data_IF_451075028081
#
_entry.id   IF_451075028081
#
_cell.length_a   1.000
_cell.length_b   1.000
_cell.length_c   1.000
_cell.angle_alpha   90.00
_cell.angle_beta   90.00
_cell.angle_gamma   90.00
#
_symmetry.space_group_name_H-M   'P 1'
#
loop_
_entity.id
_entity.type
_entity.pdbx_description
1 polymer ?
#
# COMPACT_ATOMS: atom_id res chain seq x y z
N UNK A 1 9.51 -19.50 -16.57
CA UNK A 1 10.26 -19.50 -15.85
C UNK A 1 10.31 -18.86 -14.08
N UNK A 2 10.34 -20.07 -13.46
CA UNK A 2 10.23 -19.10 -11.81
C UNK A 2 11.51 -18.71 -11.02
N UNK A 3 11.44 -17.60 -10.56
CA UNK A 3 12.56 -16.97 -10.33
C UNK A 3 13.45 -17.96 -9.22
N UNK A 4 13.26 -18.74 -8.69
CA UNK A 4 13.71 -19.97 -7.53
C UNK A 4 15.06 -20.80 -8.62
N UNK A 5 14.19 -21.30 -10.18
CA UNK A 5 15.29 -21.65 -10.92
C UNK A 5 16.00 -21.02 -11.60
N UNK A 6 15.61 -19.32 -11.45
CA UNK A 6 16.57 -18.71 -12.14
C UNK A 6 17.71 -18.22 -10.91
N UNK A 7 17.50 -18.25 -9.74
CA UNK A 7 18.63 -18.20 -8.71
C UNK A 7 19.46 -19.33 -8.73
N UNK A 8 18.56 -20.57 -8.76
CA UNK A 8 19.85 -21.81 -8.92
C UNK A 8 20.10 -22.02 -10.15
N UNK A 9 19.91 -21.46 -11.01
CA UNK A 9 20.87 -21.52 -12.39
C UNK A 9 21.60 -20.51 -12.66
N UNK A 10 22.01 -19.31 -11.84
CA UNK A 10 22.59 -18.20 -11.61
C UNK A 10 24.11 -19.13 -10.27
N UNK A 11 23.51 -19.65 -9.40
CA UNK A 11 24.49 -20.00 -8.50
C UNK A 11 25.20 -21.40 -9.39
N UNK A 12 24.88 -22.16 -10.01
CA UNK A 12 24.99 -23.44 -10.79
C UNK A 12 26.38 -22.72 -11.74
N UNK A 13 25.65 -21.75 -12.87
CA UNK A 13 26.64 -21.32 -13.61
C UNK A 13 28.24 -20.24 -13.09
N UNK A 14 27.70 -19.60 -12.00
CA UNK A 14 28.96 -18.70 -10.80
C UNK A 14 29.56 -19.96 -10.97
N UNK A 15 29.32 -21.34 -10.22
CA UNK A 15 30.17 -22.27 -9.51
C UNK A 15 31.11 -22.83 -10.94
N UNK A 16 30.16 -23.29 -12.13
CA UNK A 16 31.13 -23.62 -13.45
C UNK A 16 31.91 -22.74 -13.91
N UNK A 17 32.07 -21.51 -13.24
CA UNK A 17 32.98 -20.26 -13.99
C UNK A 17 33.92 -20.20 -13.41
N UNK A 18 33.90 -20.39 -11.61
CA UNK A 18 34.86 -20.56 -10.64
C UNK A 18 35.73 -21.95 -11.06
N UNK A 19 34.91 -22.95 -10.99
CA UNK A 19 35.69 -24.13 -11.12
C UNK A 19 36.28 -24.30 -12.93
N UNK A 20 36.45 -23.37 -13.97
CA UNK A 20 36.70 -23.40 -14.79
C UNK A 20 38.36 -22.52 -14.80
N UNK A 21 37.96 -21.86 -14.07
CA UNK A 21 38.99 -20.81 -14.26
C UNK A 21 40.68 -21.15 -13.43
N UNK A 22 41.45 -21.19 -14.21
CA UNK A 22 42.97 -20.66 -13.84
C UNK A 22 43.28 -19.15 -14.03
N UNK A 23 42.08 -18.55 -15.16
CA UNK A 23 42.92 -17.48 -15.81
C UNK A 23 41.43 -15.89 -15.68
N UNK A 24 40.03 -16.51 -15.92
CA UNK A 24 39.15 -15.35 -15.34
C UNK A 24 38.84 -14.63 -14.79
N UNK A 25 37.85 -13.88 -14.44
CA UNK A 25 37.67 -12.93 -13.51
C UNK A 25 36.93 -12.82 -12.87
N UNK A 26 37.08 -13.67 -11.49
CA UNK A 26 36.13 -13.70 -10.02
C UNK A 26 35.29 -12.40 -9.81
N UNK A 27 35.19 -11.27 -10.49
CA UNK A 27 34.07 -10.36 -10.59
C UNK A 27 32.75 -10.95 -11.16
N UNK A 28 32.74 -11.74 -12.35
CA UNK A 28 31.52 -11.96 -12.88
C UNK A 28 30.93 -13.14 -12.21
N UNK A 29 31.66 -14.11 -11.64
CA UNK A 29 31.03 -15.42 -11.01
C UNK A 29 30.79 -14.42 -9.51
N UNK A 30 31.34 -13.67 -8.79
CA UNK A 30 30.98 -12.90 -7.76
C UNK A 30 29.24 -12.05 -7.75
N UNK A 31 29.29 -11.51 -8.55
CA UNK A 31 28.17 -10.86 -8.92
C UNK A 31 26.92 -11.20 -9.53
N UNK A 32 27.35 -12.61 -10.34
CA UNK A 32 26.04 -13.67 -10.47
C UNK A 32 25.64 -13.94 -8.90
N UNK A 33 26.17 -14.53 -7.53
CA UNK A 33 26.38 -14.78 -6.65
C UNK A 33 25.57 -13.52 -5.94
N UNK A 34 25.90 -12.80 -5.69
CA UNK A 34 25.04 -11.66 -5.71
C UNK A 34 24.03 -11.49 -5.87
N UNK A 35 23.87 -10.95 -7.42
CA UNK A 35 22.40 -10.95 -8.06
C UNK A 35 21.84 -12.33 -7.86
N UNK A 36 21.76 -13.13 -7.00
CA UNK A 36 21.07 -14.70 -7.00
C UNK A 36 20.83 -14.09 -5.51
N UNK A 37 21.64 -14.01 -4.61
CA UNK A 37 21.24 -13.36 -3.00
C UNK A 37 20.11 -12.10 -3.20
N UNK A 38 20.23 -11.54 -3.75
CA UNK A 38 19.34 -10.19 -4.20
C UNK A 38 18.14 -10.24 -4.44
N UNK A 39 18.24 -11.24 -5.24
CA UNK A 39 16.80 -11.84 -5.97
C UNK A 39 16.19 -12.60 -4.70
N UNK A 40 16.99 -13.37 -4.37
CA UNK A 40 15.91 -14.43 -3.04
C UNK A 40 15.68 -13.53 -1.98
N UNK A 41 16.52 -12.22 -1.98
CA UNK A 41 16.32 -11.60 -0.43
C UNK A 41 14.96 -10.92 -0.74
N UNK A 42 14.95 -10.30 -2.38
CA UNK A 42 13.59 -9.53 -2.57
C UNK A 42 12.02 -10.36 -3.09
N UNK A 43 12.80 -11.72 -3.23
CA UNK A 43 11.23 -12.47 -3.23
C UNK A 43 11.06 -13.00 -2.24
N UNK A 44 12.00 -12.91 -0.62
CA UNK A 44 11.32 -13.52 0.81
C UNK A 44 10.46 -11.96 1.11
N UNK A 45 11.23 -11.08 0.75
CA UNK A 45 10.30 -9.42 1.12
C UNK A 45 9.25 -9.03 0.63
N UNK A 46 8.97 -9.51 -1.11
CA UNK A 46 7.69 -9.60 -1.36
C UNK A 46 6.72 -10.38 -0.90
N UNK A 47 7.11 -11.77 -0.87
CA UNK A 47 5.95 -12.39 -0.13
C UNK A 47 5.72 -12.47 1.24
N UNK A 48 7.05 -11.34 2.15
CA UNK A 48 6.21 -11.39 3.44
C UNK A 48 5.32 -9.88 3.34
N UNK A 49 5.43 -8.76 2.28
CA UNK A 49 5.14 -7.58 2.37
C UNK A 49 3.04 -8.06 2.16
N UNK A 50 3.16 -8.97 0.86
CA UNK A 50 1.68 -9.34 0.68
C UNK A 50 0.99 -10.41 1.48
N UNK A 51 1.75 -11.17 2.47
CA UNK A 51 0.92 -11.55 3.91
C UNK A 51 0.82 -10.21 4.75
N UNK A 52 1.48 -9.73 4.97
CA UNK A 52 1.08 -7.96 5.51
C UNK A 52 -0.08 -7.52 5.08
N UNK A 53 -0.22 -7.39 3.46
CA UNK A 53 -1.58 -7.05 3.01
C UNK A 53 -2.46 -7.65 3.36
N UNK A 54 -2.66 -8.89 3.27
CA UNK A 54 -3.47 -9.63 3.37
C UNK A 54 -4.18 -9.76 5.14
N UNK A 55 -3.20 -9.72 5.72
CA UNK A 55 -3.57 -9.53 7.22
C UNK A 55 -4.49 -7.91 7.51
N UNK A 56 -3.90 -7.37 6.62
CA UNK A 56 -4.56 -5.58 6.62
C UNK A 56 -5.86 -6.05 6.41
N UNK A 57 -5.90 -6.59 5.21
CA UNK A 57 -7.23 -6.75 4.65
C UNK A 57 -7.98 -7.46 5.08
N UNK A 58 -8.29 -8.57 6.03
CA UNK A 58 -8.51 -9.22 6.96
C UNK A 58 -9.02 -8.80 8.10
N UNK A 59 -7.95 -7.45 7.86
CA UNK A 59 -8.53 -6.59 9.73
C UNK A 59 -9.80 -5.76 9.14
N UNK A 60 -9.54 -5.14 7.97
CA UNK A 60 -9.68 -3.99 7.53
C UNK A 60 -11.38 -4.39 7.51
N UNK A 61 -12.05 -5.72 6.85
CA UNK A 61 -13.42 -6.06 6.15
C UNK A 61 -14.20 -5.55 7.54
N UNK A 62 -14.18 -5.88 8.62
CA UNK A 62 -14.96 -5.61 9.52
C UNK A 62 -15.66 -3.86 9.89
N UNK A 63 -14.38 -3.48 9.66
CA UNK A 63 -14.31 -1.63 10.18
C UNK A 63 -15.08 -0.93 8.72
N UNK A 64 -14.60 -1.54 7.42
CA UNK A 64 -15.47 -1.17 6.51
C UNK A 64 -17.06 -1.59 6.26
N UNK A 65 -17.43 -2.87 6.42
CA UNK A 65 -18.65 -3.05 7.07
C UNK A 65 -19.24 -2.55 8.38
N UNK A 66 -18.84 -1.80 9.04
CA UNK A 66 -19.18 -0.84 10.31
C UNK A 66 -19.43 0.37 9.51
N UNK A 67 -18.35 0.70 9.21
CA UNK A 67 -18.80 2.07 8.10
C UNK A 67 -19.77 2.29 7.08
N UNK A 68 -20.00 1.24 6.58
CA UNK A 68 -20.86 0.85 5.49
C UNK A 68 -22.65 1.51 6.58
N UNK A 69 -22.69 0.29 7.39
CA UNK A 69 -23.83 0.05 8.25
C UNK A 69 -23.86 1.68 9.16
N UNK A 70 -22.96 2.29 9.85
CA UNK A 70 -23.24 3.66 10.62
C UNK A 70 -23.38 4.90 9.56
N UNK A 71 -22.56 4.78 8.07
CA UNK A 71 -23.19 5.78 7.23
C UNK A 71 -24.06 5.78 6.42
N UNK A 72 -24.94 5.10 6.98
CA UNK A 72 -26.45 4.78 6.34
C UNK A 72 -27.26 5.33 7.39
N UNK A 73 -26.79 5.00 8.91
CA UNK A 73 -27.50 5.43 10.11
C UNK A 73 -27.26 7.34 10.34
N UNK A 74 -26.72 7.59 9.78
CA UNK A 74 -26.10 9.70 9.86
C UNK A 74 -27.61 9.90 9.08
N UNK A 75 -28.27 10.52 9.86
CA UNK A 75 -29.58 11.53 8.76
C UNK A 75 -29.02 12.88 7.81
N UNK A 76 -29.62 12.69 7.14
CA UNK A 76 -28.73 13.76 6.09
C UNK A 76 -29.15 15.03 6.56
N UNK A 77 -30.14 15.39 7.93
CA UNK A 77 -30.53 16.67 8.89
C UNK A 77 -29.27 16.57 9.84
N UNK A 78 -28.38 15.58 9.67
CA UNK A 78 -27.16 16.45 11.41
C UNK A 78 -26.04 17.35 10.40
N UNK A 79 -26.05 18.05 11.60
CA UNK A 79 -25.24 19.22 11.48
C UNK A 79 -24.49 18.93 11.76
N UNK A 80 -22.93 19.20 11.65
CA UNK A 80 -21.78 19.19 12.32
C UNK A 80 -21.85 20.25 12.46
N UNK A 81 -21.51 20.80 13.60
CA UNK A 81 -21.36 22.12 14.40
C UNK A 81 -19.91 22.16 14.86
N UNK A 82 -18.96 22.79 14.27
CA UNK A 82 -17.66 23.05 14.56
C UNK A 82 -17.67 23.66 16.35
N UNK A 83 -17.37 22.29 16.57
CA UNK A 83 -18.09 22.64 18.83
C UNK A 83 -16.72 23.27 19.43
N UNK A 84 -16.60 24.33 19.05
CA UNK A 84 -15.67 24.93 19.88
C UNK A 84 -16.59 26.16 20.72
N UNK A 85 -16.93 25.61 22.35
CA UNK A 85 -17.40 26.68 23.11
C UNK A 85 -16.40 27.34 23.64
N UNK A 86 -16.85 28.71 24.08
CA UNK A 86 -16.43 29.89 23.38
C UNK A 86 -15.87 30.85 24.18
N UNK A 87 -15.44 31.78 23.74
CA UNK A 87 -14.98 33.54 24.34
C UNK A 87 -15.36 34.47 22.95
N UNK A 88 -16.23 35.59 23.33
CA UNK A 88 -16.27 36.66 23.21
C UNK A 88 -16.30 36.82 21.12
N UNK A 89 -16.87 36.48 20.36
CA UNK A 89 -17.21 37.10 19.06
C UNK A 89 -18.20 37.21 18.33
N UNK A 90 -18.93 38.41 18.06
CA UNK A 90 -19.86 38.92 17.50
C UNK A 90 -20.37 38.40 16.80
N UNK A 91 -21.25 37.09 16.19
CA UNK A 91 -22.00 36.66 15.28
C UNK A 91 -20.94 36.45 13.58
N UNK A 92 -19.92 35.84 13.56
CA UNK A 92 -19.83 35.45 11.91
C UNK A 92 -21.02 34.11 11.65
N UNK A 93 -21.65 33.85 10.97
CA UNK A 93 -22.62 32.72 10.97
C UNK A 93 -22.12 31.50 11.01
N UNK A 94 -21.56 30.56 11.53
CA UNK A 94 -21.79 29.24 11.53
C UNK A 94 -22.29 28.46 10.27
N UNK A 95 -21.41 28.53 9.27
CA UNK A 95 -21.51 28.06 8.34
C UNK A 95 -22.02 26.41 8.58
N UNK A 96 -22.81 26.22 8.95
CA UNK A 96 -22.78 24.59 9.21
C UNK A 96 -23.22 23.97 7.88
N UNK A 97 -22.73 22.54 7.73
CA UNK A 97 -22.28 21.98 6.91
C UNK A 97 -23.41 20.66 6.91
N UNK A 98 -24.41 20.35 6.09
CA UNK A 98 -24.94 19.37 7.02
C UNK A 98 -23.93 17.90 6.04
N UNK A 99 -24.32 17.06 6.86
CA UNK A 99 -23.62 15.36 6.33
C UNK A 99 -24.14 14.80 4.76
N UNK A 100 -24.99 15.68 4.65
CA UNK A 100 -25.74 15.89 3.37
C UNK A 100 -25.00 15.87 2.07
N UNK A 101 -24.80 17.55 2.48
CA UNK A 101 -23.47 18.46 1.73
C UNK A 101 -22.37 17.29 1.20
N UNK A 102 -21.87 17.50 2.42
CA UNK A 102 -20.71 16.45 2.69
C UNK A 102 -20.67 15.29 2.38
N UNK A 103 -21.22 14.42 1.51
CA UNK A 103 -21.47 13.13 0.75
C UNK A 103 -21.92 13.79 -0.68
N UNK A 104 -22.15 14.95 -0.80
CA UNK A 104 -22.24 15.02 -2.05
C UNK A 104 -20.63 15.55 -2.81
N UNK A 105 -20.19 16.00 -2.03
CA UNK A 105 -18.55 16.46 -2.06
C UNK A 105 -18.07 15.54 -2.12
N UNK A 106 -17.43 14.53 -1.37
CA UNK A 106 -17.24 13.37 -1.42
C UNK A 106 -17.00 12.60 -2.65
N UNK A 107 -18.21 11.98 -3.16
CA UNK A 107 -18.58 11.64 -4.28
C UNK A 107 -18.02 12.30 -5.72
N UNK A 108 -18.14 14.04 -5.70
CA UNK A 108 -17.71 14.34 -6.58
C UNK A 108 -16.17 14.64 -6.68
N UNK A 109 -15.24 14.17 -5.86
CA UNK A 109 -14.09 14.28 -5.56
C UNK A 109 -13.27 12.59 -6.04
N UNK A 110 -14.39 11.35 -5.34
CA UNK A 110 -14.49 10.44 -6.06
C UNK A 110 -14.72 9.91 -7.50
N UNK A 111 -15.37 10.42 -8.57
CA UNK A 111 -15.37 10.82 -9.63
C UNK A 111 -14.38 11.20 -10.69
N UNK A 112 -13.97 12.79 -10.32
CA UNK A 112 -12.40 13.30 -10.83
C UNK A 112 -11.17 12.45 -10.46
N UNK A 113 -11.65 11.13 -10.52
CA UNK A 113 -9.83 10.19 -10.50
C UNK A 113 -9.28 11.19 -12.11
N UNK A 114 -7.86 10.98 -11.98
CA UNK A 114 -7.10 11.70 -13.05
C UNK A 114 -8.02 11.09 -13.99
N UNK A 115 -8.06 11.95 -15.46
CA UNK A 115 -8.27 11.03 -16.64
C UNK A 115 -7.03 11.04 -17.31
N UNK A 116 -7.13 10.03 -17.34
CA UNK A 116 -5.99 9.18 -18.73
C UNK A 116 -5.14 9.86 -19.47
#
# INVERSE_FOLDING_TARGET
>A
MSIDKLIERLRIKAGMIEMGEKIAWGSDSALMYEAASALASTQAEILRLRQRVAALEYVLEPFAAQAATHGTQIPDEMFIDDYEQPTDRPWKSAAGITVGQLRRAARSLSQDGPAA
#
